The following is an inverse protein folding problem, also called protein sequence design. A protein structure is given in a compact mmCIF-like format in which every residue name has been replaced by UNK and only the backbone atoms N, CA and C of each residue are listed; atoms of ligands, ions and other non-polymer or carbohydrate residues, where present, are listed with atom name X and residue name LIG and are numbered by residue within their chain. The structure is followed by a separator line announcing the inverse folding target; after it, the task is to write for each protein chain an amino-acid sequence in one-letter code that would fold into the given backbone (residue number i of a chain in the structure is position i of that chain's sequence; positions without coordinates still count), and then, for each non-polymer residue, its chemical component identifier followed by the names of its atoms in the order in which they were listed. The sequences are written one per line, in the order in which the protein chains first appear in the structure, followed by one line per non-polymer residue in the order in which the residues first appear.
data_IF_507299450820
#
_entry.id   IF_507299450820
#
_cell.length_a   1.000
_cell.length_b   1.000
_cell.length_c   1.000
_cell.angle_alpha   90.00
_cell.angle_beta   90.00
_cell.angle_gamma   90.00
#
_symmetry.space_group_name_H-M   'P 1'
#
loop_
_entity.id
_entity.type
_entity.pdbx_description
1 polymer ?
#
# COMPACT_ATOMS: atom_id res chain seq x y z
N UNK A 1 -36.53 -54.32 -20.36
CA UNK A 1 -35.60 -53.68 -19.13
C UNK A 1 -35.93 -52.58 -19.14
N UNK A 2 -36.72 -51.85 -17.71
CA UNK A 2 -36.85 -50.35 -17.62
C UNK A 2 -35.87 -49.52 -17.32
N UNK A 3 -35.60 -48.53 -18.22
CA UNK A 3 -35.25 -47.31 -17.35
C UNK A 3 -34.57 -46.83 -16.36
N UNK A 4 -33.29 -47.41 -15.82
CA UNK A 4 -32.30 -46.34 -14.42
C UNK A 4 -31.29 -45.28 -15.74
N UNK A 5 -32.04 -44.46 -15.77
CA UNK A 5 -31.18 -42.99 -16.19
C UNK A 5 -32.30 -42.37 -16.16
N UNK A 6 -32.74 -41.64 -15.46
CA UNK A 6 -32.69 -39.90 -14.14
C UNK A 6 -32.55 -39.66 -13.55
N UNK A 7 -32.00 -40.70 -12.45
CA UNK A 7 -31.55 -40.29 -11.04
C UNK A 7 -30.33 -39.62 -10.81
N UNK A 8 -29.19 -39.83 -11.94
CA UNK A 8 -27.70 -39.73 -11.31
C UNK A 8 -27.71 -37.76 -11.97
N UNK A 9 -28.72 -36.96 -12.39
CA UNK A 9 -28.48 -36.28 -13.00
C UNK A 9 -28.78 -34.72 -12.57
N UNK A 10 -30.02 -35.17 -11.38
CA UNK A 10 -30.53 -34.16 -10.58
C UNK A 10 -30.30 -34.07 -9.09
N UNK A 11 -28.47 -34.76 -8.91
CA UNK A 11 -28.14 -34.54 -7.44
C UNK A 11 -26.98 -33.60 -7.65
N UNK A 12 -26.36 -33.14 -8.87
CA UNK A 12 -24.97 -32.37 -9.45
C UNK A 12 -25.86 -30.72 -9.29
N UNK A 13 -26.70 -30.64 -8.84
CA UNK A 13 -27.25 -29.21 -9.30
C UNK A 13 -27.97 -28.49 -7.41
N UNK A 14 -27.24 -29.55 -6.36
CA UNK A 14 -27.42 -28.89 -4.85
C UNK A 14 -26.28 -28.72 -4.36
N UNK A 15 -25.34 -28.50 -5.24
CA UNK A 15 -24.01 -28.32 -4.67
C UNK A 15 -24.22 -26.61 -4.68
N UNK A 16 -24.97 -25.98 -4.38
CA UNK A 16 -24.89 -24.29 -4.32
C UNK A 16 -23.49 -24.19 -3.74
N UNK A 17 -23.08 -23.53 -4.30
CA UNK A 17 -22.00 -22.79 -3.44
C UNK A 17 -22.05 -22.20 -2.25
N UNK A 18 -22.10 -22.77 -1.31
CA UNK A 18 -21.38 -22.31 0.06
C UNK A 18 -20.42 -21.16 0.34
N UNK A 19 -20.53 -20.17 -0.37
CA UNK A 19 -19.21 -19.22 0.03
C UNK A 19 -18.92 -19.20 1.12
N UNK A 20 -18.19 -20.07 1.92
CA UNK A 20 -17.60 -20.36 2.85
C UNK A 20 -17.42 -18.61 3.73
N UNK A 21 -18.56 -18.63 4.54
CA UNK A 21 -17.85 -17.19 5.40
C UNK A 21 -16.64 -17.32 5.84
N UNK A 22 -15.67 -16.72 5.45
CA UNK A 22 -14.65 -16.85 6.46
C UNK A 22 -15.03 -16.66 7.89
N UNK A 23 -14.48 -17.84 8.36
CA UNK A 23 -14.48 -17.86 10.16
C UNK A 23 -13.13 -16.80 10.64
N UNK A 24 -12.76 -15.66 10.16
CA UNK A 24 -11.78 -15.03 10.91
C UNK A 24 -11.89 -14.22 12.03
N UNK A 25 -11.68 -14.52 13.10
CA UNK A 25 -11.45 -14.28 14.81
C UNK A 25 -10.49 -13.03 14.31
N UNK A 26 -10.42 -11.74 14.42
CA UNK A 26 -9.37 -10.87 14.66
C UNK A 26 -8.70 -11.18 16.24
N UNK A 27 -9.91 -11.96 17.39
CA UNK A 27 -8.94 -11.99 18.60
C UNK A 27 -8.02 -13.58 18.53
N UNK A 28 -8.58 -14.25 17.35
CA UNK A 28 -7.90 -15.67 17.77
C UNK A 28 -6.37 -14.82 17.89
N UNK A 29 -5.69 -15.88 19.52
CA UNK A 29 -4.22 -15.35 19.64
C UNK A 29 -3.71 -16.94 18.79
N UNK A 30 -2.24 -16.85 18.76
CA UNK A 30 -1.71 -18.08 18.34
C UNK A 30 -0.47 -17.77 19.20
N UNK A 31 0.26 -19.31 19.76
CA UNK A 31 1.08 -19.40 21.17
C UNK A 31 2.41 -18.99 20.40
N UNK A 32 2.93 -18.46 21.63
CA UNK A 32 4.85 -18.08 21.46
C UNK A 32 5.43 -19.17 20.78
N UNK A 33 5.05 -20.49 20.63
CA UNK A 33 6.03 -21.22 20.02
C UNK A 33 5.68 -21.44 18.57
N UNK A 34 4.23 -21.06 18.12
CA UNK A 34 3.76 -20.90 16.83
C UNK A 34 4.24 -19.75 16.45
N UNK A 35 4.17 -18.95 16.96
CA UNK A 35 4.67 -17.33 16.24
C UNK A 35 6.66 -17.06 16.11
N UNK A 36 7.22 -18.14 17.33
CA UNK A 36 8.79 -17.83 17.30
C UNK A 36 8.83 -18.99 15.59
N UNK A 37 8.49 -20.17 15.84
CA UNK A 37 8.66 -21.03 14.57
C UNK A 37 8.25 -20.27 12.76
N UNK A 38 7.06 -19.36 13.02
CA UNK A 38 7.27 -18.61 12.29
C UNK A 38 8.08 -17.42 11.69
N UNK A 39 8.50 -16.91 12.77
CA UNK A 39 9.42 -15.84 12.84
C UNK A 39 10.86 -16.21 12.01
N UNK A 40 11.52 -17.62 12.86
CA UNK A 40 12.84 -18.01 12.33
C UNK A 40 12.67 -18.47 11.00
N UNK A 41 11.32 -18.93 10.48
CA UNK A 41 11.43 -19.13 8.91
C UNK A 41 11.52 -17.73 8.11
N UNK A 42 11.35 -16.28 8.80
CA UNK A 42 10.44 -15.74 8.35
C UNK A 42 11.90 -14.77 7.86
N UNK A 43 13.05 -14.76 9.32
CA UNK A 43 14.47 -14.66 9.27
C UNK A 43 14.87 -15.61 8.24
N UNK A 44 15.55 -16.67 7.92
CA UNK A 44 15.99 -17.61 7.41
C UNK A 44 15.74 -17.21 5.82
N UNK A 45 14.40 -16.68 5.00
CA UNK A 45 14.02 -16.65 4.34
C UNK A 45 14.71 -15.17 4.07
N UNK A 46 14.58 -14.04 4.61
CA UNK A 46 15.47 -12.81 4.20
C UNK A 46 16.68 -13.11 4.50
N UNK A 47 17.76 -13.64 5.67
CA UNK A 47 18.96 -14.16 5.00
C UNK A 47 19.54 -14.58 4.22
N UNK A 48 18.61 -15.43 3.44
CA UNK A 48 19.21 -16.15 2.08
C UNK A 48 18.37 -15.98 1.14
N UNK A 49 17.69 -15.12 0.93
CA UNK A 49 17.48 -14.48 -0.31
C UNK A 49 17.23 -12.86 -0.46
N UNK A 50 16.73 -12.36 0.24
CA UNK A 50 16.77 -11.03 0.39
C UNK A 50 18.01 -10.06 -0.30
N UNK A 51 17.66 -9.39 -1.50
CA UNK A 51 18.94 -8.64 -2.70
C UNK A 51 19.66 -7.90 -1.55
N UNK A 52 18.94 -7.00 -1.38
CA UNK A 52 18.82 -5.42 0.07
C UNK A 52 18.83 -5.74 1.08
N UNK A 53 18.94 -7.04 2.37
CA UNK A 53 18.88 -7.11 3.10
C UNK A 53 19.87 -6.10 3.96
N UNK A 54 21.16 -5.86 3.72
CA UNK A 54 21.98 -5.11 4.14
C UNK A 54 22.89 -4.21 3.69
N UNK A 55 22.24 -3.27 2.53
CA UNK A 55 22.91 -2.44 2.01
C UNK A 55 22.69 -1.24 2.37
N UNK A 56 21.59 -0.88 3.13
CA UNK A 56 21.42 0.20 3.81
C UNK A 56 21.30 0.43 5.63
N UNK A 57 21.08 -0.49 5.73
CA UNK A 57 21.30 -1.32 7.20
C UNK A 57 22.41 -2.53 7.76
N UNK A 58 23.38 -1.90 8.44
CA UNK A 58 24.63 -2.90 8.34
C UNK A 58 24.26 -4.08 8.68
N UNK A 59 24.78 -5.10 9.22
CA UNK A 59 24.09 -6.74 9.50
C UNK A 59 23.95 -6.72 10.58
N UNK A 60 25.14 -6.13 11.66
CA UNK A 60 25.02 -6.13 13.37
C UNK A 60 23.36 -5.29 14.00
N UNK A 61 23.06 -4.09 13.04
CA UNK A 61 22.14 -3.68 13.03
C UNK A 61 20.71 -4.56 12.59
N UNK A 62 21.25 -4.74 11.86
CA UNK A 62 19.49 -5.60 11.05
C UNK A 62 19.46 -7.23 12.10
N UNK A 63 20.76 -8.05 12.65
CA UNK A 63 20.98 -8.73 13.35
C UNK A 63 20.24 -8.43 14.79
N UNK A 64 20.64 -7.06 15.39
CA UNK A 64 19.38 -6.49 16.61
C UNK A 64 17.88 -6.04 16.54
N UNK A 65 17.79 -6.07 15.50
CA UNK A 65 16.25 -5.68 15.30
C UNK A 65 15.64 -7.30 14.78
N UNK A 66 16.19 -7.92 14.53
CA UNK A 66 15.48 -9.58 14.34
C UNK A 66 15.63 -9.63 15.91
N UNK A 67 16.59 -9.77 16.71
CA UNK A 67 16.46 -9.98 18.25
C UNK A 67 15.47 -9.08 18.64
N UNK A 68 15.38 -7.87 18.44
CA UNK A 68 14.10 -6.73 19.35
C UNK A 68 13.17 -7.61 18.59
N UNK A 69 12.80 -8.65 17.81
CA UNK A 69 11.30 -8.63 16.68
C UNK A 69 10.96 -10.20 17.35
N UNK A 70 12.20 -10.70 17.57
CA UNK A 70 12.13 -12.16 18.74
C UNK A 70 11.90 -12.21 19.86
N UNK A 71 12.35 -11.13 20.36
CA UNK A 71 11.78 -10.78 22.08
C UNK A 71 10.28 -10.60 22.47
N UNK A 72 9.74 -9.99 21.82
CA UNK A 72 8.34 -9.32 21.64
C UNK A 72 7.28 -10.63 21.35
N UNK A 73 8.01 -12.20 21.01
CA UNK A 73 7.60 -13.67 20.91
C UNK A 73 7.18 -14.12 21.94
N UNK A 74 7.18 -13.50 23.53
CA UNK A 74 7.25 -14.46 24.70
C UNK A 74 5.12 -14.67 25.20
N UNK A 75 5.05 -13.94 24.44
CA UNK A 75 3.17 -14.18 25.03
C UNK A 75 2.27 -14.41 23.88
N UNK A 76 1.19 -15.26 23.63
CA UNK A 76 0.15 -15.51 22.22
C UNK A 76 -0.40 -13.60 21.73
N UNK A 77 -0.05 -13.90 20.70
CA UNK A 77 -0.42 -12.37 19.17
C UNK A 77 -1.72 -13.16 18.51
N UNK A 78 -2.17 -12.08 18.61
CA UNK A 78 -3.01 -12.07 17.04
C UNK A 78 -2.23 -11.63 16.04
N UNK A 79 -2.86 -12.33 14.60
CA UNK A 79 -2.53 -11.77 13.50
C UNK A 79 -1.85 -10.52 13.58
N UNK A 80 -2.80 -9.38 13.62
CA UNK A 80 -2.11 -8.06 13.76
C UNK A 80 -1.15 -7.42 14.62
N UNK A 81 -1.14 -8.30 15.52
CA UNK A 81 0.12 -7.95 16.68
C UNK A 81 1.34 -8.34 16.18
N UNK A 82 1.40 -9.58 15.70
CA UNK A 82 2.47 -10.48 14.72
C UNK A 82 2.69 -9.71 13.94
N UNK A 83 1.64 -9.65 12.65
CA UNK A 83 2.34 -8.73 11.59
C UNK A 83 3.00 -7.08 11.96
N UNK A 84 2.64 -6.58 13.27
CA UNK A 84 3.22 -5.62 13.70
C UNK A 84 5.05 -5.72 13.79
N UNK A 85 4.68 -6.94 14.61
CA UNK A 85 6.37 -7.14 14.94
C UNK A 85 7.01 -7.13 13.20
N UNK A 86 6.60 -7.95 12.62
CA UNK A 86 7.18 -8.23 11.18
C UNK A 86 7.52 -7.24 10.61
N UNK A 87 6.63 -6.49 10.57
CA UNK A 87 6.64 -4.96 9.86
C UNK A 87 7.52 -3.93 10.49
N UNK A 88 7.69 -4.00 11.52
CA UNK A 88 8.83 -2.92 12.55
C UNK A 88 10.06 -3.68 11.54
N UNK A 89 10.64 -5.12 11.79
CA UNK A 89 11.87 -5.47 11.24
C UNK A 89 12.02 -5.14 10.06
N UNK A 90 11.09 -5.57 9.28
CA UNK A 90 11.32 -5.14 7.46
C UNK A 90 11.00 -4.00 7.13
N UNK A 91 10.76 -2.59 8.03
CA UNK A 91 10.90 -1.65 7.78
C UNK A 91 12.28 -0.97 8.06
N UNK A 92 13.37 -1.85 8.81
CA UNK A 92 14.89 -1.31 9.20
C UNK A 92 15.23 -2.07 7.98
N UNK A 93 14.87 -2.60 6.73
CA UNK A 93 15.47 -3.26 5.97
C UNK A 93 15.82 -2.13 4.77
N UNK A 94 15.15 -0.76 5.04
CA UNK A 94 14.58 -0.35 4.09
C UNK A 94 15.10 -0.84 2.46
N UNK A 95 14.53 -1.54 2.10
CA UNK A 95 13.97 -1.94 1.18
C UNK A 95 12.31 -1.24 0.70
N UNK A 96 12.04 -0.57 -0.12
CA UNK A 96 10.29 -0.07 -0.57
C UNK A 96 9.48 -1.05 -1.48
N UNK A 97 9.96 -2.41 -1.65
CA UNK A 97 9.91 -3.78 -2.33
C UNK A 97 9.39 -4.65 -0.85
N UNK A 98 9.84 -4.34 -0.16
CA UNK A 98 9.71 -5.72 1.28
C UNK A 98 8.29 -4.91 2.41
N UNK A 99 7.36 -5.57 2.33
CA UNK A 99 6.55 -5.13 3.15
C UNK A 99 5.16 -6.93 3.91
N UNK A 100 4.67 -6.41 5.08
CA UNK A 100 3.95 -7.79 5.70
C UNK A 100 2.44 -7.16 5.49
N UNK A 101 2.49 -8.13 4.72
CA UNK A 101 0.45 -8.17 4.21
C UNK A 101 -0.52 -9.07 5.16
N UNK A 102 -1.29 -8.39 5.41
CA UNK A 102 -2.75 -9.35 5.71
C UNK A 102 -2.62 -10.47 5.49
N UNK A 103 -3.36 -11.59 5.75
CA UNK A 103 -3.64 -12.45 5.76
C UNK A 103 -5.13 -12.46 4.66
N UNK A 104 -5.55 -13.20 3.87
CA UNK A 104 -6.41 -13.26 2.77
C UNK A 104 -8.01 -13.17 3.78
N UNK A 105 -7.87 -14.04 4.63
CA UNK A 105 -8.93 -13.86 5.27
C UNK A 105 -9.02 -12.61 6.35
N UNK A 106 -8.08 -12.07 6.71
CA UNK A 106 -7.94 -10.81 7.53
C UNK A 106 -8.45 -9.42 6.93
N UNK A 107 -7.96 -9.47 5.30
CA UNK A 107 -8.01 -8.63 4.24
C UNK A 107 -9.49 -8.49 4.04
N UNK A 108 -10.25 -9.76 4.08
CA UNK A 108 -11.78 -10.06 3.93
C UNK A 108 -12.53 -9.33 4.80
N UNK A 109 -12.10 -9.82 6.34
CA UNK A 109 -12.90 -9.05 7.67
C UNK A 109 -12.98 -7.92 7.34
N UNK A 110 -11.80 -7.38 6.81
CA UNK A 110 -11.70 -5.90 7.50
C UNK A 110 -12.68 -5.10 6.21
N UNK A 111 -12.62 -5.75 5.24
CA UNK A 111 -13.62 -5.28 3.84
C UNK A 111 -15.12 -5.19 4.33
N UNK A 112 -15.14 -5.72 5.31
CA UNK A 112 -17.11 -6.53 5.24
C UNK A 112 -17.15 -5.66 6.58
N UNK A 113 -16.08 -6.14 7.37
CA UNK A 113 -17.27 -5.63 9.02
C UNK A 113 -16.42 -3.99 9.11
N UNK A 114 -17.43 -3.56 9.96
CA UNK A 114 -17.54 -2.64 10.57
C UNK A 114 -17.27 -1.93 12.40
N UNK A 115 -16.27 -1.63 11.99
CA UNK A 115 -14.80 -1.49 13.36
C UNK A 115 -15.16 0.31 14.10
N UNK A 116 -15.13 0.22 14.96
CA UNK A 116 -14.48 1.59 15.42
C UNK A 116 -13.14 1.71 14.90
N UNK A 117 -12.67 2.63 14.55
CA UNK A 117 -11.37 3.59 14.66
C UNK A 117 -11.05 4.29 14.79
N UNK A 118 -9.64 4.96 14.38
CA UNK A 118 -9.19 6.05 14.63
C UNK A 118 -10.07 7.10 13.79
N UNK A 119 -10.43 8.25 13.82
CA UNK A 119 -11.12 9.07 12.64
C UNK A 119 -10.96 9.96 11.93
N UNK A 120 -9.37 10.19 11.74
CA UNK A 120 -9.11 10.72 10.78
C UNK A 120 -8.37 10.59 9.61
N UNK A 121 -8.23 11.03 8.43
CA UNK A 121 -7.85 10.89 6.95
C UNK A 121 -6.72 11.85 7.04
N UNK A 122 -5.41 12.45 7.18
CA UNK A 122 -4.33 12.99 6.62
C UNK A 122 -3.70 13.11 5.64
N UNK A 123 -3.01 14.34 5.06
CA UNK A 123 -1.96 14.63 4.03
C UNK A 123 -0.69 15.00 5.33
N UNK A 124 0.14 14.38 4.88
CA UNK A 124 1.59 14.60 5.63
C UNK A 124 2.73 14.88 4.89
N UNK A 125 3.37 16.00 5.34
CA UNK A 125 4.76 16.01 4.02
C UNK A 125 6.00 16.55 5.50
N UNK A 126 7.26 16.68 5.39
CA UNK A 126 8.04 17.49 6.08
C UNK A 126 7.70 17.67 7.57
N UNK A 127 7.20 18.31 7.10
CA UNK A 127 6.71 19.61 9.17
C UNK A 127 5.14 19.48 9.22
N UNK A 128 4.28 19.28 8.72
CA UNK A 128 2.76 19.21 8.64
C UNK A 128 2.13 17.51 8.65
N UNK A 129 0.95 17.85 9.08
CA UNK A 129 -0.35 17.23 8.93
C UNK A 129 -1.30 17.59 9.02
N UNK A 130 -2.12 17.49 7.57
CA UNK A 130 -3.70 18.20 7.99
C UNK A 130 -3.97 17.04 7.87
N UNK A 131 -5.35 17.52 8.15
CA UNK A 131 -6.71 16.59 7.79
C UNK A 131 -7.35 16.75 7.10
N UNK A 132 -7.23 15.51 6.24
CA UNK A 132 -8.08 15.78 5.01
C UNK A 132 -9.71 15.54 5.04
N UNK A 133 -10.22 14.74 5.73
CA UNK A 133 -11.01 14.16 6.63
C UNK A 133 -11.57 13.65 7.93
N UNK A 134 -12.23 13.92 8.29
CA UNK A 134 -12.49 13.47 9.92
C UNK A 134 -14.44 12.51 9.57
N UNK A 135 -14.10 10.92 9.92
CA UNK A 135 -15.41 10.02 9.78
C UNK A 135 -15.88 9.90 10.93
N UNK A 136 -15.85 10.61 11.80
CA UNK A 136 -16.27 10.65 13.25
C UNK A 136 -17.34 11.97 12.93
N UNK A 137 -18.82 11.38 12.96
CA UNK A 137 -20.22 12.76 12.63
C UNK A 137 -20.01 13.65 13.88
N UNK A 138 -19.16 13.10 15.15
CA UNK A 138 -19.92 13.79 16.57
C UNK A 138 -19.00 14.78 16.88
N UNK A 139 -17.98 15.10 16.38
CA UNK A 139 -16.75 16.16 16.28
C UNK A 139 -16.73 17.28 15.40
N UNK A 140 -17.35 18.05 15.36
CA UNK A 140 -17.45 19.43 14.47
C UNK A 140 -16.25 20.41 14.65
N UNK A 141 -15.90 20.57 15.41
CA UNK A 141 -14.33 21.04 15.78
C UNK A 141 -13.05 20.87 14.59
N UNK A 142 -12.94 19.27 14.86
CA UNK A 142 -11.89 19.09 14.04
C UNK A 142 -11.81 18.66 12.35
N UNK A 143 -12.10 19.52 11.17
CA UNK A 143 -12.42 19.48 10.41
C UNK A 143 -11.27 19.38 9.35
N UNK A 144 -11.41 18.94 7.87
CA UNK A 144 -10.50 19.46 6.81
C UNK A 144 -10.01 20.58 6.80
N UNK A 145 -8.77 20.96 6.75
CA UNK A 145 -7.87 21.84 6.89
C UNK A 145 -7.08 22.15 7.70
N UNK A 146 -7.65 21.35 9.08
CA UNK A 146 -6.63 21.75 10.60
C UNK A 146 -5.36 21.45 10.28
N UNK A 147 -4.38 21.73 10.69
CA UNK A 147 -2.93 21.06 11.19
C UNK A 147 -2.89 20.56 12.34
N UNK A 148 -2.73 19.68 13.02
CA UNK A 148 -2.48 18.57 13.89
C UNK A 148 -1.12 18.98 14.57
N UNK A 149 -1.16 18.69 15.90
CA UNK A 149 -0.02 19.40 16.61
C UNK A 149 0.49 18.29 17.74
N UNK A 150 -1.08 17.83 18.29
CA UNK A 150 -0.81 16.66 18.88
C UNK A 150 -2.01 15.46 18.97
N UNK A 151 -1.87 14.41 19.46
CA UNK A 151 -2.47 13.30 19.39
C UNK A 151 -2.22 12.82 20.67
N UNK A 152 -3.84 12.58 21.62
CA UNK A 152 -3.62 11.78 23.00
C UNK A 152 -1.98 12.47 23.97
N UNK A 153 -1.79 14.01 23.92
CA UNK A 153 -0.45 14.41 24.32
C UNK A 153 0.64 13.80 23.57
N UNK A 154 0.54 13.51 22.95
CA UNK A 154 1.62 13.21 21.93
C UNK A 154 2.15 14.10 20.81
N UNK A 155 3.23 14.91 20.91
CA UNK A 155 3.55 15.64 19.43
C UNK A 155 3.59 14.94 18.53
N UNK A 156 2.76 15.72 17.02
CA UNK A 156 2.49 14.81 15.93
C UNK A 156 4.05 14.57 15.31
N UNK A 157 4.82 14.62 15.32
CA UNK A 157 6.23 14.71 14.87
C UNK A 157 6.14 12.97 15.62
N UNK A 158 6.25 12.90 16.93
CA UNK A 158 6.19 11.66 17.74
C UNK A 158 5.80 10.50 17.24
N UNK A 159 4.48 10.92 16.64
CA UNK A 159 3.61 9.92 15.74
C UNK A 159 3.98 10.02 14.17
N UNK A 160 4.40 10.13 14.01
CA UNK A 160 4.78 9.95 12.11
C UNK A 160 5.92 9.22 12.89
N UNK A 161 7.07 9.90 13.48
CA UNK A 161 8.13 9.01 14.10
C UNK A 161 8.28 7.69 14.24
N UNK A 162 7.14 7.38 14.81
CA UNK A 162 6.95 5.90 15.35
C UNK A 162 6.04 5.05 13.99
N UNK A 163 4.98 5.89 13.49
CA UNK A 163 4.23 5.05 12.03
C UNK A 163 5.76 4.66 10.93
N UNK A 164 6.66 5.83 10.69
CA UNK A 164 7.44 5.47 9.83
C UNK A 164 8.77 4.20 10.49
N UNK A 165 8.24 4.13 11.53
CA UNK A 165 9.17 2.42 12.10
C UNK A 165 8.60 1.12 11.50
N UNK A 166 7.50 0.99 10.96
CA UNK A 166 6.68 0.20 10.50
C UNK A 166 6.05 0.56 8.85
N UNK A 167 6.78 1.55 8.59
CA UNK A 167 6.84 1.38 6.83
C UNK A 167 7.92 1.18 6.36
N UNK A 168 8.93 0.80 5.44
CA UNK A 168 9.10 0.22 4.46
C UNK A 168 9.96 1.88 3.53
N UNK A 169 11.12 2.14 3.28
CA UNK A 169 11.16 3.09 2.37
C UNK A 169 12.63 2.42 1.48
N UNK A 170 12.69 3.21 0.36
CA UNK A 170 13.74 3.02 0.04
C UNK A 170 15.27 3.70 -0.12
N UNK A 171 16.01 3.06 0.98
CA UNK A 171 16.94 3.63 1.53
C UNK A 171 16.90 4.62 2.70
N UNK A 172 17.06 5.79 2.15
CA UNK A 172 16.77 6.92 3.21
C UNK A 172 15.57 8.09 2.91
N UNK A 173 15.13 7.66 1.66
CA UNK A 173 13.89 8.15 1.59
C UNK A 173 13.03 8.30 2.68
N UNK A 174 12.22 9.82 3.06
CA UNK A 174 10.90 9.83 3.69
C UNK A 174 10.16 9.76 2.66
N UNK A 175 10.04 10.60 1.22
CA UNK A 175 8.97 11.19 0.42
C UNK A 175 7.80 9.95 0.08
N UNK A 176 8.56 8.27 0.64
CA UNK A 176 7.09 7.54 0.38
C UNK A 176 6.45 7.04 1.75
N UNK A 177 7.20 7.15 2.65
CA UNK A 177 6.57 7.10 4.19
C UNK A 177 5.87 8.15 4.24
N UNK A 178 5.97 9.33 3.57
CA UNK A 178 4.78 10.23 3.82
C UNK A 178 3.62 10.22 3.21
N UNK A 179 3.82 9.87 2.05
CA UNK A 179 2.93 9.32 1.26
C UNK A 179 2.16 8.88 1.45
N UNK A 180 2.93 7.49 1.99
CA UNK A 180 1.74 6.22 2.91
C UNK A 180 1.25 6.22 3.97
N UNK A 181 1.77 7.24 4.71
CA UNK A 181 0.49 7.57 5.99
C UNK A 181 -0.48 8.29 5.70
N UNK A 182 -0.57 9.09 4.20
CA UNK A 182 -1.32 10.11 3.39
C UNK A 182 -2.15 9.58 2.62
N UNK A 183 -2.51 8.01 2.47
CA UNK A 183 -2.77 7.62 1.64
C UNK A 183 -4.13 7.07 2.34
N UNK A 184 -5.44 7.35 1.88
CA UNK A 184 -6.81 7.45 2.54
C UNK A 184 -6.79 5.84 3.23
N UNK A 185 -6.92 6.52 4.71
CA UNK A 185 -7.07 5.37 6.09
C UNK A 185 -5.46 4.64 6.59
N UNK A 186 -4.65 4.98 5.94
CA UNK A 186 -3.65 4.53 6.41
C UNK A 186 -3.03 4.62 7.69
N UNK A 187 -2.99 6.35 7.73
CA UNK A 187 -2.59 6.76 8.90
C UNK A 187 -4.07 6.39 10.18
N UNK A 188 -4.66 6.27 10.21
CA UNK A 188 -5.92 6.12 10.78
C UNK A 188 -5.31 4.47 11.16
N UNK A 189 -5.62 3.31 10.49
CA UNK A 189 -5.03 2.35 11.10
C UNK A 189 -3.72 2.08 11.62
N UNK A 190 -3.02 2.88 11.00
CA UNK A 190 -1.66 2.42 11.72
C UNK A 190 -1.96 3.43 13.47
N UNK A 191 -2.61 4.42 13.91
CA UNK A 191 -3.11 4.95 14.79
C UNK A 191 -3.42 3.95 15.71
N UNK A 192 -4.80 3.40 15.26
CA UNK A 192 -5.22 2.01 16.05
C UNK A 192 -4.05 0.69 16.67
N UNK A 193 -3.50 0.38 15.58
CA UNK A 193 -2.92 -0.65 15.81
C UNK A 193 -1.71 -0.43 16.62
N UNK A 194 -0.65 0.79 16.37
CA UNK A 194 0.09 1.25 17.39
C UNK A 194 -0.03 1.37 18.91
N UNK A 195 -0.92 2.25 19.08
CA UNK A 195 -1.65 3.05 20.50
C UNK A 195 -2.89 3.00 20.72
N UNK A 196 -3.79 1.75 20.23
CA UNK A 196 -5.12 1.10 20.42
C UNK A 196 -5.96 2.42 20.24
N UNK A 197 -7.26 2.15 20.68
CA UNK A 197 -8.36 3.20 20.02
C UNK A 197 -8.75 3.19 21.73
N UNK A 198 -8.70 4.79 22.08
CA UNK A 198 -9.46 5.16 23.19
C UNK A 198 -11.07 5.59 23.07
N UNK A 199 -11.80 5.87 23.75
CA UNK A 199 -13.38 6.24 23.30
C UNK A 199 -13.33 7.80 23.34
N UNK A 200 -12.66 8.65 23.81
CA UNK A 200 -12.10 10.09 23.70
C UNK A 200 -10.43 10.17 23.60
N UNK A 201 -10.29 10.90 22.53
CA UNK A 201 -8.86 11.08 22.19
C UNK A 201 -8.40 12.81 22.20
N UNK A 202 -7.73 13.27 22.98
CA UNK A 202 -7.26 15.19 22.85
C UNK A 202 -6.80 14.72 22.38
N UNK A 203 -7.15 16.29 21.24
CA UNK A 203 -5.98 16.54 19.90
C UNK A 203 -5.89 17.97 20.34
N UNK A 204 -4.97 18.50 19.86
CA UNK A 204 -4.54 19.70 19.79
C UNK A 204 -4.01 20.37 18.27
N UNK A 205 -4.73 21.36 17.38
CA UNK A 205 -4.70 21.46 16.25
C UNK A 205 -4.49 23.16 15.90
N UNK A 206 -4.01 23.34 14.56
CA UNK A 206 -4.17 24.87 14.47
C UNK A 206 -5.54 24.88 13.33
N UNK A 207 -6.64 25.90 13.82
CA UNK A 207 -7.79 26.05 12.92
C UNK A 207 -7.52 26.42 12.08
N UNK A 208 -8.24 26.43 11.25
CA UNK A 208 -8.25 27.39 9.41
C UNK A 208 -8.08 29.27 10.07
N UNK A 209 -8.17 29.68 10.78
CA UNK A 209 -7.57 30.77 11.03
C UNK A 209 -6.29 31.24 11.86
N UNK A 210 -5.55 30.02 11.94
CA UNK A 210 -4.38 29.97 12.51
C UNK A 210 -4.18 30.16 13.93
N UNK A 211 -5.20 29.47 14.31
CA UNK A 211 -5.17 29.43 15.91
C UNK A 211 -5.09 28.72 16.83
N UNK A 212 -4.51 28.27 17.93
CA UNK A 212 -4.38 26.97 18.85
C UNK A 212 -5.52 26.54 19.11
N UNK A 213 -6.32 25.21 19.02
CA UNK A 213 -7.47 24.56 20.00
C UNK A 213 -7.18 23.16 20.01
N UNK A 214 -7.93 23.02 20.97
CA UNK A 214 -8.17 22.00 21.62
C UNK A 214 -9.29 21.23 21.46
N UNK A 215 -9.34 19.71 21.47
CA UNK A 215 -10.60 19.21 20.96
C UNK A 215 -10.87 17.92 21.69
N UNK A 216 -11.77 17.50 22.00
CA UNK A 216 -11.79 15.41 22.09
C UNK A 216 -12.11 14.72 20.80
N UNK A 217 -11.46 14.10 20.28
CA UNK A 217 -11.94 12.87 19.17
C UNK A 217 -12.75 12.05 19.77
N UNK A 218 -13.27 11.82 18.71
CA UNK A 218 -14.96 10.41 19.25
C UNK A 218 -13.94 9.42 18.29
N UNK A 219 -13.99 8.20 18.44
CA UNK A 219 -14.15 7.04 16.87
C UNK A 219 -15.12 6.92 16.06
N UNK A 220 -14.29 6.97 14.83
CA UNK A 220 -15.38 6.86 13.94
C UNK A 220 -15.61 5.52 13.56
N UNK A 221 -16.46 5.26 12.39
CA UNK A 221 -17.38 4.16 11.58
C UNK A 221 -17.64 4.95 9.77
N UNK A 222 -16.80 3.97 9.34
CA UNK A 222 -16.97 3.83 8.02
C UNK A 222 -18.56 3.99 7.85
N UNK A 223 -18.96 5.25 7.31
CA UNK A 223 -20.67 4.69 6.85
C UNK A 223 -20.50 4.16 5.84
N UNK A 224 -21.99 3.01 5.71
CA UNK A 224 -22.45 2.89 4.71
C UNK A 224 -23.04 4.15 4.07
N UNK A 225 -22.24 4.47 3.35
CA UNK A 225 -23.21 5.16 2.07
C UNK A 225 -24.41 4.58 1.01
N UNK A 226 -25.44 3.74 2.35
CA UNK A 226 -26.55 3.43 1.49
C UNK A 226 -27.39 4.25 0.97
N UNK A 227 -27.10 5.42 1.17
CA UNK A 227 -27.72 6.65 0.12
C UNK A 227 -26.92 7.05 -1.29
N UNK A 228 -25.28 6.60 -0.87
CA UNK A 228 -24.96 7.04 -2.20
C UNK A 228 -25.06 5.72 -3.21
N UNK A 229 -24.92 4.02 -2.72
CA UNK A 229 -25.35 3.08 -3.02
C UNK A 229 -26.98 3.03 -3.64
N UNK A 230 -27.78 3.84 -3.21
CA UNK A 230 -28.91 3.70 -3.65
C UNK A 230 -29.19 5.15 -4.43
N UNK A 231 -28.30 6.06 -4.66
CA UNK A 231 -28.15 7.28 -5.86
C UNK A 231 -27.30 7.02 -6.52
N UNK A 232 -26.31 5.80 -6.99
CA UNK A 232 -25.53 5.63 -8.04
C UNK A 232 -26.67 4.23 -8.60
N UNK A 233 -27.98 3.79 -7.93
CA UNK A 233 -28.38 2.98 -8.35
C UNK A 233 -29.80 3.28 -9.10
N UNK A 234 -30.02 4.78 -8.81
CA UNK A 234 -31.00 5.73 -9.03
C UNK A 234 -30.72 6.55 -10.46
N UNK A 235 -29.34 7.41 -10.80
CA UNK A 235 -28.81 7.45 -11.77
C UNK A 235 -27.25 6.68 -11.64
N UNK A 236 -27.65 5.42 -12.51
CA UNK A 236 -26.23 4.50 -12.72
C UNK A 236 -25.21 5.52 -13.77
N UNK A 237 -24.18 5.75 -13.48
CA UNK A 237 -23.27 6.62 -14.21
C UNK A 237 -22.87 5.39 -15.11
N UNK A 238 -22.80 5.21 -16.69
CA UNK A 238 -23.17 4.32 -17.40
C UNK A 238 -21.41 3.16 -17.20
N UNK A 239 -21.53 2.26 -17.45
CA UNK A 239 -20.24 1.12 -16.78
C UNK A 239 -18.65 1.76 -18.36
N UNK A 240 -19.47 2.57 -19.39
CA UNK A 240 -18.57 3.50 -20.25
C UNK A 240 -18.14 4.94 -19.22
N UNK A 241 -18.75 5.33 -18.96
CA UNK A 241 -18.70 6.90 -18.15
C UNK A 241 -17.38 6.36 -16.87
N UNK A 242 -18.38 5.42 -15.93
CA UNK A 242 -17.18 4.69 -15.08
C UNK A 242 -15.79 4.38 -15.14
N UNK A 243 -15.65 3.83 -15.96
CA UNK A 243 -14.19 3.09 -16.67
C UNK A 243 -13.57 4.43 -17.59
N UNK A 244 -14.14 5.67 -17.88
CA UNK A 244 -13.34 6.34 -18.44
C UNK A 244 -12.78 7.39 -17.20
N UNK A 245 -13.54 7.86 -16.13
CA UNK A 245 -13.28 8.28 -15.26
C UNK A 245 -11.95 7.52 -14.70
N UNK A 246 -12.25 6.47 -13.99
CA UNK A 246 -11.33 5.39 -13.58
C UNK A 246 -9.67 5.24 -14.67
N UNK A 247 -10.09 5.48 -15.84
CA UNK A 247 -8.98 5.61 -16.76
C UNK A 247 -8.09 6.61 -16.20
N UNK A 248 -8.76 7.81 -16.37
CA UNK A 248 -8.20 9.58 -16.21
C UNK A 248 -7.81 9.85 -15.23
N UNK A 249 -8.37 8.88 -14.34
CA UNK A 249 -7.87 9.34 -12.51
C UNK A 249 -6.84 8.60 -12.72
N UNK A 250 -5.98 8.13 -13.62
CA UNK A 250 -4.49 6.97 -13.80
C UNK A 250 -3.71 7.86 -14.49
N UNK A 251 -4.42 8.15 -15.38
CA UNK A 251 -3.56 9.24 -16.54
C UNK A 251 -4.07 9.79 -17.33
N UNK A 252 -4.09 10.92 -17.45
CA UNK A 252 -4.43 12.37 -17.93
C UNK A 252 -4.16 13.12 -18.63
N UNK A 253 -3.97 13.94 -20.21
CA UNK A 253 -3.21 15.17 -20.45
C UNK A 253 -4.07 15.89 -20.65
N UNK A 254 -3.81 17.66 -20.06
CA UNK A 254 -4.38 18.84 -20.40
C UNK A 254 -3.39 19.59 -21.29
N UNK A 255 -3.41 20.63 -22.12
CA UNK A 255 -2.57 21.57 -22.83
C UNK A 255 -3.27 22.52 -22.93
N UNK A 256 -2.33 23.55 -22.11
CA UNK A 256 -2.61 24.97 -22.35
C UNK A 256 -2.04 25.68 -23.42
N UNK A 257 -2.45 25.85 -24.22
CA UNK A 257 -1.73 26.38 -25.71
C UNK A 257 -1.45 28.09 -25.11
N UNK A 258 -1.70 28.96 -24.57
CA UNK A 258 -1.49 30.27 -23.98
C UNK A 258 0.20 30.02 -23.94
N UNK A 259 0.15 29.35 -22.21
CA UNK A 259 1.92 28.63 -21.91
C UNK A 259 2.28 28.20 -23.16
N UNK A 260 1.80 27.41 -24.09
CA UNK A 260 2.55 26.43 -25.17
C UNK A 260 3.13 24.81 -24.08
N UNK A 261 2.55 24.73 -23.37
CA UNK A 261 2.31 23.46 -22.04
C UNK A 261 1.42 22.82 -22.22
N UNK A 262 2.32 21.18 -22.38
CA UNK A 262 1.23 20.01 -21.66
C UNK A 262 1.48 19.93 -20.76
N UNK A 263 0.23 19.06 -19.80
CA UNK A 263 0.30 18.75 -18.60
C UNK A 263 0.24 17.31 -18.29
N UNK A 264 1.20 16.49 -18.03
CA UNK A 264 0.84 14.94 -18.38
C UNK A 264 0.68 14.35 -17.01
N UNK A 265 -0.41 14.45 -16.40
CA UNK A 265 -0.62 13.34 -15.14
C UNK A 265 -0.54 11.71 -15.58
N UNK A 266 0.59 11.21 -14.30
CA UNK A 266 0.99 9.60 -14.60
C UNK A 266 0.68 9.08 -13.20
N UNK A 267 -0.37 8.58 -12.87
CA UNK A 267 -0.45 8.07 -11.36
C UNK A 267 -0.64 7.05 -11.51
N UNK A 268 0.45 5.48 -12.58
CA UNK A 268 0.69 4.71 -12.42
C UNK A 268 1.50 4.19 -13.44
N UNK A 269 2.44 2.95 -13.45
CA UNK A 269 3.08 2.16 -14.27
C UNK A 269 2.04 0.94 -14.45
N UNK A 270 1.23 0.33 -13.48
CA UNK A 270 0.56 -0.58 -13.51
C UNK A 270 -0.25 -1.25 -14.94
N UNK A 271 0.17 -2.35 -15.44
CA UNK A 271 -0.37 -2.58 -16.90
C UNK A 271 -1.89 -2.80 -16.46
N UNK A 272 -2.95 -2.69 -17.79
CA UNK A 272 -4.16 -3.01 -17.85
C UNK A 272 -4.82 -0.94 -18.10
N UNK A 273 -3.86 -0.48 -17.88
CA UNK A 273 -4.25 1.05 -18.20
C UNK A 273 -3.59 1.96 -19.32
N UNK A 274 -3.85 0.81 -20.27
CA UNK A 274 -3.31 1.40 -21.96
C UNK A 274 -2.13 2.67 -22.05
N UNK A 275 -1.44 2.21 -21.42
CA UNK A 275 -0.24 3.75 -21.46
C UNK A 275 0.31 3.72 -22.13
N UNK A 276 0.33 2.47 -23.06
CA UNK A 276 1.53 2.59 -24.74
C UNK A 276 0.35 3.43 -25.57
N UNK A 277 -0.72 3.33 -25.99
CA UNK A 277 -1.31 3.74 -27.09
C UNK A 277 -1.84 5.53 -26.16
N UNK A 278 -2.19 5.65 -24.51
CA UNK A 278 -2.21 7.02 -24.46
C UNK A 278 -0.56 7.96 -24.69
N UNK A 279 0.59 7.53 -23.92
CA UNK A 279 2.04 8.06 -24.58
C UNK A 279 1.67 8.70 -25.99
N UNK A 280 1.21 7.46 -26.44
CA UNK A 280 1.40 7.51 -28.21
C UNK A 280 0.80 8.81 -28.61
N UNK A 281 -0.42 8.95 -28.29
CA UNK A 281 -1.62 9.81 -28.36
C UNK A 281 -1.20 11.11 -28.06
N UNK A 282 -0.82 11.14 -26.52
CA UNK A 282 -0.13 12.73 -26.01
C UNK A 282 0.68 13.20 -26.64
N UNK A 283 1.39 12.44 -27.41
CA UNK A 283 2.79 12.81 -27.77
C UNK A 283 2.80 13.02 -28.85
N UNK A 284 2.09 12.48 -29.87
CA UNK A 284 1.15 13.08 -31.18
C UNK A 284 0.74 14.31 -30.98
N UNK A 285 -0.20 14.53 -29.92
CA UNK A 285 -0.96 15.79 -29.91
C UNK A 285 -0.08 16.64 -29.51
N UNK A 286 0.78 16.56 -29.15
CA UNK A 286 1.68 18.23 -28.72
C UNK A 286 2.36 17.94 -29.83
N UNK A 287 3.11 17.47 -30.54
CA UNK A 287 3.61 17.51 -31.90
C UNK A 287 2.49 18.64 -32.96
N UNK A 288 1.35 17.95 -32.91
CA UNK A 288 0.24 18.65 -34.06
C UNK A 288 0.20 19.38 -33.61
N UNK A 289 -0.01 19.92 -32.48
CA UNK A 289 -0.30 21.63 -31.52
C UNK A 289 1.15 21.88 -31.54
N UNK A 290 2.12 21.45 -32.16
CA UNK A 290 3.24 22.37 -31.94
C UNK A 290 3.31 23.05 -30.36
N UNK A 291 3.06 22.18 -29.49
CA UNK A 291 3.31 22.76 -28.05
C UNK A 291 5.03 21.90 -27.64
N UNK A 292 5.86 22.72 -27.21
CA UNK A 292 7.27 22.84 -27.08
C UNK A 292 7.45 22.26 -25.23
N UNK A 293 6.36 22.75 -24.52
CA UNK A 293 6.76 22.61 -23.40
C UNK A 293 6.11 21.26 -22.43
N UNK A 294 6.29 20.35 -21.87
CA UNK A 294 6.18 19.29 -21.32
C UNK A 294 6.42 19.33 -19.37
N UNK A 295 5.12 19.11 -18.45
CA UNK A 295 4.94 18.93 -17.15
C UNK A 295 4.30 17.51 -17.29
N UNK A 296 5.45 16.56 -16.41
CA UNK A 296 4.85 15.49 -15.90
C UNK A 296 4.91 15.20 -14.44
N UNK A 297 3.08 14.99 -14.32
CA UNK A 297 3.49 14.91 -12.84
C UNK A 297 2.93 13.62 -12.49
N UNK A 298 3.96 13.13 -11.42
CA UNK A 298 4.13 11.51 -11.36
C UNK A 298 3.96 11.34 -9.75
N UNK A 299 3.06 12.80 -9.07
CA UNK A 299 3.52 12.65 -7.23
C UNK A 299 2.83 11.62 -6.94
N UNK A 300 1.37 11.45 -7.58
CA UNK A 300 0.52 10.12 -7.26
C UNK A 300 0.67 8.98 -7.60
N UNK A 301 2.29 8.71 -8.09
CA UNK A 301 2.70 7.24 -8.91
C UNK A 301 3.42 6.48 -7.72
N UNK A 302 2.78 5.35 -7.84
CA UNK A 302 3.32 4.66 -7.18
C UNK A 302 4.04 3.12 -7.51
N UNK A 303 4.45 3.09 -9.15
CA UNK A 303 5.36 2.58 -9.49
C UNK A 303 4.50 1.43 -10.79
N UNK A 304 5.09 0.08 -11.34
CA UNK A 304 4.62 -0.43 -11.64
C UNK A 304 5.56 -1.02 -12.66
N UNK A 305 4.93 -1.25 -13.70
CA UNK A 305 6.03 -1.83 -15.15
C UNK A 305 7.26 -0.71 -15.17
N UNK A 306 8.40 -1.23 -15.27
CA UNK A 306 9.65 -0.68 -15.80
C UNK A 306 9.40 -0.80 -17.23
N UNK A 307 9.11 -1.90 -17.89
CA UNK A 307 8.62 -1.52 -19.55
C UNK A 307 7.70 -0.47 -19.39
N UNK A 308 7.08 0.26 -19.06
CA UNK A 308 6.10 1.36 -19.32
C UNK A 308 6.37 2.24 -18.50
N UNK A 309 7.02 2.68 -17.90
CA UNK A 309 8.35 3.79 -17.47
C UNK A 309 9.59 4.38 -18.62
N UNK A 310 9.63 3.24 -18.96
CA UNK A 310 10.94 3.33 -19.58
C UNK A 310 10.29 3.41 -21.07
N UNK A 311 8.90 3.09 -21.26
CA UNK A 311 8.15 3.59 -22.53
C UNK A 311 8.26 5.72 -22.60
N UNK A 312 7.75 5.82 -21.66
CA UNK A 312 7.45 7.16 -21.51
C UNK A 312 8.76 7.70 -21.25
N UNK A 313 10.08 7.38 -20.83
CA UNK A 313 11.40 7.97 -20.42
C UNK A 313 12.10 8.40 -22.49
N UNK A 314 11.62 7.46 -22.95
CA UNK A 314 12.10 6.85 -24.93
C UNK A 314 11.00 8.14 -25.63
N UNK A 315 9.99 8.60 -24.73
CA UNK A 315 9.37 9.89 -25.56
C UNK A 315 9.94 11.00 -25.07
N UNK A 316 10.96 11.10 -24.03
CA UNK A 316 11.07 12.48 -23.24
C UNK A 316 12.45 12.96 -23.80
N UNK A 317 13.51 11.30 -23.50
CA UNK A 317 15.31 11.76 -23.38
C UNK A 317 15.36 11.99 -25.17
N UNK A 318 16.29 12.87 -25.23
CA UNK A 318 16.77 13.37 -26.52
C UNK A 318 18.06 12.49 -26.55
N UNK A 319 18.72 11.87 -25.81
CA UNK A 319 19.78 10.83 -25.40
C UNK A 319 19.61 9.17 -25.31
N UNK A 320 20.51 8.28 -25.52
CA UNK A 320 20.40 7.07 -25.39
C UNK A 320 20.68 7.00 -23.82
N UNK A 321 19.58 6.09 -23.28
CA UNK A 321 19.96 6.60 -21.66
C UNK A 321 20.08 4.96 -21.18
N UNK A 322 20.73 4.68 -20.01
CA UNK A 322 20.51 3.33 -19.27
C UNK A 322 19.73 3.31 -17.58
N UNK A 323 19.08 1.73 -17.92
CA UNK A 323 17.88 1.86 -17.13
C UNK A 323 18.49 1.21 -15.51
N UNK A 324 19.32 0.60 -15.30
CA UNK A 324 20.18 -0.11 -14.15
C UNK A 324 21.63 -0.50 -14.29
N UNK A 325 22.54 0.01 -13.61
CA UNK A 325 24.06 -0.60 -13.77
C UNK A 325 24.03 -2.13 -13.69
N UNK A 326 23.59 -2.56 -12.85
CA UNK A 326 23.60 -3.86 -12.24
C UNK A 326 22.16 -4.31 -12.08
N UNK A 327 21.67 -5.56 -12.41
CA UNK A 327 20.96 -7.12 -11.59
C UNK A 327 21.40 -7.94 -10.82
N UNK A 328 21.15 -7.86 -9.83
CA UNK A 328 21.54 -9.67 -9.05
C UNK A 328 20.51 -9.83 -8.48
N UNK A 329 20.76 -11.33 -7.70
CA UNK A 329 20.10 -12.10 -7.41
C UNK A 329 20.98 -12.94 -5.97
N UNK A 330 20.94 -13.07 -5.03
CA UNK A 330 21.41 -13.71 -3.49
C UNK A 330 21.58 -14.71 -3.94
N UNK A 331 21.23 -15.98 -4.25
CA UNK A 331 20.37 -17.38 -5.41
C UNK A 331 19.86 -17.34 -6.18
N UNK A 332 20.28 -18.15 -6.84
CA UNK A 332 19.29 -18.76 -8.22
C UNK A 332 18.45 -19.82 -7.52
N UNK A 333 18.86 -20.26 -6.71
CA UNK A 333 17.29 -21.49 -6.15
C UNK A 333 17.42 -20.99 -4.64
N UNK A 334 16.06 -21.18 -3.90
CA UNK A 334 16.01 -20.96 -2.49
C UNK A 334 15.65 -22.31 -1.87
N UNK A 335 16.02 -22.82 -1.12
CA UNK A 335 15.54 -23.98 -0.05
C UNK A 335 14.15 -23.36 0.12
N UNK A 336 13.96 -22.17 0.56
CA UNK A 336 12.37 -21.86 0.75
C UNK A 336 11.50 -21.95 -0.37
N UNK A 337 11.55 -22.51 -0.88
CA UNK A 337 10.88 -22.34 -2.21
C UNK A 337 9.03 -22.45 -2.44
N UNK A 338 8.82 -23.45 -1.48
CA UNK A 338 7.52 -24.03 -0.97
C UNK A 338 7.02 -22.29 -0.54
N UNK A 339 7.40 -21.72 0.09
CA UNK A 339 6.96 -20.14 0.63
C UNK A 339 6.89 -19.04 -0.33
N UNK A 340 7.76 -19.31 -1.93
CA UNK A 340 7.45 -18.56 -2.69
C UNK A 340 6.75 -18.67 -3.82
N UNK A 341 5.60 -17.48 -4.29
CA UNK A 341 5.09 -17.78 -5.16
C UNK A 341 5.55 -17.18 -6.13
N UNK A 342 5.24 -17.91 -7.38
CA UNK A 342 5.60 -17.81 -8.46
C UNK A 342 7.29 -18.45 -8.96
N UNK A 343 7.65 -19.31 -8.24
CA UNK A 343 9.09 -19.90 -8.22
C UNK A 343 9.92 -19.98 -9.47
N UNK A 344 8.66 -20.97 -9.72
CA UNK A 344 9.08 -22.21 -10.83
C UNK A 344 9.57 -20.94 -12.46
N UNK A 345 8.47 -19.82 -12.41
CA UNK A 345 8.64 -19.31 -13.76
C UNK A 345 9.81 -18.39 -13.33
N UNK A 346 9.99 -17.62 -11.81
CA UNK A 346 10.87 -16.77 -11.63
C UNK A 346 12.56 -17.30 -12.09
N UNK A 347 12.52 -18.32 -11.27
CA UNK A 347 13.50 -19.17 -11.34
C UNK A 347 14.33 -19.47 -12.77
N UNK A 348 13.39 -20.31 -13.67
CA UNK A 348 13.26 -20.41 -15.08
C UNK A 348 14.10 -18.83 -15.94
N UNK A 349 13.37 -18.01 -15.61
CA UNK A 349 14.18 -16.07 -15.90
C UNK A 349 15.46 -15.98 -15.21
N UNK A 350 15.64 -16.44 -13.74
CA UNK A 350 17.31 -16.29 -13.10
C UNK A 350 17.90 -17.33 -13.93
N UNK A 351 17.49 -18.37 -14.20
CA UNK A 351 18.83 -19.55 -15.17
C UNK A 351 18.92 -18.97 -16.19
N UNK A 352 18.21 -18.37 -17.47
CA UNK A 352 18.47 -17.92 -18.58
C UNK A 352 19.14 -16.54 -18.97
N UNK A 353 18.80 -15.68 -17.06
CA UNK A 353 19.36 -14.20 -17.94
C UNK A 353 20.36 -13.73 -16.74
N UNK A 354 20.77 -14.46 -15.88
CA UNK A 354 21.86 -14.58 -14.52
C UNK A 354 23.53 -15.36 -14.76
N UNK A 355 24.22 -14.79 -14.72
CA UNK A 355 25.80 -15.32 -14.70
C UNK A 355 26.19 -15.28 -13.48
N UNK A 356 26.67 -16.51 -12.41
CA UNK A 356 27.29 -16.83 -11.32
C UNK A 356 28.82 -16.27 -11.42
N UNK A 357 29.06 -14.71 -10.69
CA UNK A 357 30.27 -13.98 -10.70
C UNK A 357 30.81 -15.40 -9.77
N UNK A 358 31.85 -15.07 -9.68
CA UNK A 358 33.36 -15.34 -8.44
C UNK A 358 32.78 -14.80 -7.12
N UNK A 359 32.72 -15.83 -6.17
CA UNK A 359 33.22 -15.58 -4.90
C UNK A 359 34.29 -14.50 -4.39
N UNK A 360 33.59 -13.53 -4.74
CA UNK A 360 34.74 -11.92 -4.52
C UNK A 360 35.83 -11.67 -3.33
#
# INVERSE_FOLDING_TARGET
MKSLLPALSVLILLSSCAVSKSNYNPNKKFSPEQLQKDYELFRNILEESHPSLYWYTPKDSIDYYFEAGASQLQDSLTESKFRNVLSYVVAQIRCGHTSVRASKDAARYSNRTRTWMFPLNVKAWGDTVLVTSNISRRDSNVMRGVVLKSIDNRPISVIVDSMFQYIAGDGYNTTHKYQSISNGGVFRSMYGSIYGLKSRIPVEYIDTAGRLRKSDLSLGILPIDTARLRRERLHPTSKRVRKKMALQSMRNMSIDTSLNTAFLEVNTFASGNHLRPFFRSSFKKMRQQKIQNLVVDMRGNGGGSVILSNLLTKYIADKPFKIADTLYAMKRKSSYHSHMKNYLPSRLFLLFLTHKKGDG
#
